data_IF_041243967065
#
_entry.id   IF_041243967065
#
_cell.length_a   1.000
_cell.length_b   1.000
_cell.length_c   1.000
_cell.angle_alpha   90.00
_cell.angle_beta   90.00
_cell.angle_gamma   90.00
#
_symmetry.space_group_name_H-M   'P 1'
#
loop_
_entity.id
_entity.type
_entity.pdbx_description
1 polymer ?
#
# COMPACT_ATOMS: atom_id res chain seq x y z
N UNK A 1 8.19 27.82 34.48
CA UNK A 1 6.22 27.53 33.87
C UNK A 1 6.64 28.14 32.19
N UNK A 2 6.49 27.63 31.61
CA UNK A 2 5.51 26.52 31.32
C UNK A 2 6.20 25.25 30.30
N UNK A 3 5.91 24.46 29.87
CA UNK A 3 6.62 22.96 29.11
C UNK A 3 6.10 23.04 27.58
N UNK A 4 7.44 23.54 26.51
CA UNK A 4 7.49 22.93 25.16
C UNK A 4 7.90 21.98 25.01
N UNK A 5 7.48 20.74 26.07
CA UNK A 5 8.10 19.37 25.51
C UNK A 5 7.45 19.09 24.47
N UNK A 6 7.59 18.69 22.94
CA UNK A 6 6.75 18.45 22.24
C UNK A 6 5.96 16.78 22.82
N UNK A 7 5.08 16.47 22.60
CA UNK A 7 4.76 15.44 23.29
C UNK A 7 5.24 14.06 22.98
N UNK A 8 6.37 13.49 23.24
CA UNK A 8 6.52 12.57 23.30
C UNK A 8 5.47 11.60 22.55
N UNK A 9 4.02 11.49 23.05
CA UNK A 9 3.10 11.30 22.42
C UNK A 9 2.94 10.98 20.94
N UNK A 10 3.51 12.05 20.07
CA UNK A 10 3.40 12.40 18.44
C UNK A 10 4.07 10.77 18.29
N UNK A 11 5.42 10.64 18.28
CA UNK A 11 5.90 9.44 18.07
C UNK A 11 5.13 8.09 18.09
N UNK A 12 4.93 8.17 19.54
CA UNK A 12 3.98 6.69 20.08
C UNK A 12 2.78 6.67 19.21
N UNK A 13 2.35 7.50 18.56
CA UNK A 13 1.38 7.55 18.14
C UNK A 13 1.29 7.22 16.47
N UNK A 14 2.45 7.79 15.87
CA UNK A 14 3.05 7.12 14.42
C UNK A 14 3.59 5.87 15.12
N UNK A 15 4.73 5.52 15.52
CA UNK A 15 4.60 4.12 15.77
C UNK A 15 3.62 3.02 16.00
N UNK A 16 2.74 3.88 17.13
CA UNK A 16 1.13 3.06 17.06
C UNK A 16 0.32 2.53 15.79
N UNK A 17 0.39 3.54 14.96
CA UNK A 17 -0.57 3.97 13.81
C UNK A 17 0.30 3.00 12.84
N UNK A 18 1.10 2.74 12.43
CA UNK A 18 2.41 1.82 11.82
C UNK A 18 2.34 0.73 12.31
N UNK A 19 2.20 0.14 13.45
CA UNK A 19 2.25 -1.00 14.44
C UNK A 19 1.28 -1.51 14.22
N UNK A 20 -0.04 -0.59 14.71
CA UNK A 20 -1.95 -1.09 14.14
C UNK A 20 -1.75 -1.68 12.47
N UNK A 21 -1.36 -0.93 11.99
CA UNK A 21 -1.42 -0.90 10.42
C UNK A 21 -1.03 -2.47 9.94
N UNK A 22 0.36 -2.73 10.22
CA UNK A 22 1.16 -3.88 9.86
C UNK A 22 0.17 -5.01 10.84
N UNK A 23 0.00 -4.87 12.21
CA UNK A 23 -0.77 -5.68 13.05
C UNK A 23 -2.29 -5.90 12.28
N UNK A 24 -3.06 -5.55 11.84
CA UNK A 24 -3.82 -5.36 11.04
C UNK A 24 -4.04 -6.34 9.79
N UNK A 25 -2.64 -6.21 8.95
CA UNK A 25 -2.34 -6.87 7.97
C UNK A 25 -1.79 -8.05 7.99
N UNK A 26 -1.18 -7.94 9.39
CA UNK A 26 -0.86 -9.59 10.07
C UNK A 26 -1.90 -10.73 10.87
N UNK A 27 -3.09 -9.79 10.92
CA UNK A 27 -4.27 -10.70 11.73
C UNK A 27 -5.76 -10.46 10.36
N UNK A 28 -5.42 -9.85 9.57
CA UNK A 28 -6.26 -9.57 8.60
C UNK A 28 -6.31 -11.65 7.56
N UNK A 29 -7.67 -12.01 8.23
CA UNK A 29 -8.06 -13.71 7.66
C UNK A 29 -8.40 -13.39 5.97
N UNK A 30 -8.80 -11.97 5.62
CA UNK A 30 -9.19 -11.63 4.15
C UNK A 30 -8.01 -11.42 3.47
N UNK A 31 -8.27 -11.40 1.90
CA UNK A 31 -6.99 -11.02 1.20
C UNK A 31 -6.86 -9.56 1.23
N UNK A 32 -5.79 -9.14 1.59
CA UNK A 32 -5.76 -7.69 1.56
C UNK A 32 -4.38 -6.86 1.23
N UNK A 33 -4.19 -6.12 0.52
CA UNK A 33 -3.10 -5.23 -0.04
C UNK A 33 -2.53 -4.29 1.05
N UNK A 34 -0.70 -4.56 1.10
CA UNK A 34 -0.36 -3.79 2.13
C UNK A 34 0.20 -2.38 0.94
N UNK A 35 0.02 -1.09 0.78
CA UNK A 35 0.67 -0.47 -0.20
C UNK A 35 1.24 0.65 0.34
N UNK A 36 2.88 0.19 -0.06
CA UNK A 36 4.15 1.09 0.40
C UNK A 36 4.18 2.05 0.35
N UNK A 37 3.48 2.21 -1.12
CA UNK A 37 3.02 4.33 -1.48
C UNK A 37 2.32 4.90 -0.33
N UNK A 38 1.47 3.98 0.47
CA UNK A 38 0.94 5.26 1.46
C UNK A 38 1.79 5.20 2.65
N UNK A 39 2.47 3.85 3.21
CA UNK A 39 3.18 4.05 4.34
C UNK A 39 4.34 5.38 3.92
N UNK A 40 4.89 5.29 2.87
CA UNK A 40 5.31 6.26 2.28
C UNK A 40 5.51 7.77 2.72
N UNK A 41 4.10 8.08 2.44
CA UNK A 41 3.34 9.37 1.85
C UNK A 41 2.96 9.60 3.44
N UNK A 42 2.77 8.83 4.37
CA UNK A 42 2.80 8.89 5.82
C UNK A 42 3.59 9.28 6.78
N UNK A 43 5.22 8.31 6.05
CA UNK A 43 6.53 8.82 6.62
C UNK A 43 6.93 9.99 6.28
N UNK A 44 6.48 10.56 4.94
CA UNK A 44 7.21 12.02 4.91
C UNK A 44 6.37 13.17 5.17
N UNK A 45 4.88 13.10 5.61
CA UNK A 45 4.19 13.80 6.25
C UNK A 45 4.31 13.98 7.60
N UNK A 46 4.56 12.60 8.38
CA UNK A 46 5.45 12.55 9.78
C UNK A 46 6.88 13.56 9.62
N UNK A 47 7.49 13.26 8.87
CA UNK A 47 9.24 13.79 9.02
C UNK A 47 8.73 15.37 8.46
N UNK A 48 8.17 16.08 7.51
CA UNK A 48 7.48 17.09 7.12
C UNK A 48 7.26 17.92 8.57
N UNK A 49 6.19 17.26 9.61
CA UNK A 49 5.56 18.14 10.50
C UNK A 49 6.22 18.26 11.66
N UNK A 50 7.54 17.43 11.48
CA UNK A 50 8.81 17.34 12.54
C UNK A 50 9.47 18.64 12.11
N UNK A 51 9.92 18.54 10.92
CA UNK A 51 10.68 19.88 10.37
C UNK A 51 10.31 20.89 10.73
N UNK A 52 9.53 21.12 10.81
CA UNK A 52 7.65 22.75 10.52
C UNK A 52 8.14 22.49 12.59
N UNK A 53 7.90 21.83 12.90
CA UNK A 53 8.13 21.94 14.44
C UNK A 53 9.36 22.20 14.85
N UNK A 54 10.05 21.76 14.50
CA UNK A 54 11.52 22.08 15.15
C UNK A 54 12.28 23.70 14.44
N UNK A 55 11.65 24.15 13.24
CA UNK A 55 11.58 25.58 12.76
C UNK A 55 11.30 26.73 13.51
N UNK A 56 9.82 25.91 14.49
CA UNK A 56 9.10 26.73 15.55
C UNK A 56 9.81 26.56 16.52
N UNK A 57 11.22 26.43 16.83
CA UNK A 57 11.42 26.37 18.42
C UNK A 57 10.94 25.24 19.02
N UNK A 58 10.90 24.05 18.38
CA UNK A 58 10.31 22.67 19.25
C UNK A 58 11.64 22.17 19.38
N UNK A 59 12.30 21.42 20.40
CA UNK A 59 13.51 21.21 20.75
C UNK A 59 13.99 19.46 19.75
N UNK A 60 14.63 19.40 19.32
CA UNK A 60 14.94 17.99 18.66
C UNK A 60 16.25 17.32 19.96
N UNK A 61 14.96 16.63 20.88
CA UNK A 61 15.49 15.62 21.69
C UNK A 61 16.31 14.51 21.18
N UNK A 62 18.25 14.21 21.25
CA UNK A 62 18.14 12.89 20.97
C UNK A 62 17.63 11.96 21.29
N UNK A 63 17.01 11.00 20.63
CA UNK A 63 17.06 10.15 19.07
C UNK A 63 16.66 10.63 18.22
N UNK A 64 16.12 12.11 18.02
CA UNK A 64 14.71 12.52 17.23
C UNK A 64 15.01 13.16 16.18
N UNK A 65 16.78 13.36 15.86
CA UNK A 65 17.60 13.56 14.61
C UNK A 65 17.45 12.60 13.79
N UNK A 66 18.05 11.46 14.29
CA UNK A 66 18.39 9.93 13.24
C UNK A 66 16.78 9.13 13.62
N UNK A 67 15.99 9.43 14.67
CA UNK A 67 14.76 8.97 13.98
C UNK A 67 14.11 9.88 12.87
N UNK A 68 14.38 11.09 12.61
CA UNK A 68 13.86 11.80 11.81
C UNK A 68 14.47 11.58 10.18
N UNK A 69 16.00 11.70 10.24
CA UNK A 69 16.51 11.09 9.27
C UNK A 69 15.93 9.16 8.51
N UNK A 70 15.94 8.40 9.49
CA UNK A 70 15.46 7.28 9.13
C UNK A 70 13.60 7.46 8.62
N UNK A 71 13.33 8.00 9.19
CA UNK A 71 11.49 8.59 8.75
C UNK A 71 11.25 8.86 7.10
N UNK A 72 12.11 10.01 6.63
CA UNK A 72 12.18 10.59 5.60
C UNK A 72 12.93 10.01 5.08
N UNK A 73 14.34 9.22 5.00
CA UNK A 73 14.68 8.26 4.09
C UNK A 73 14.15 7.24 3.73
N UNK A 74 13.14 6.33 4.55
CA UNK A 74 12.63 5.31 4.53
C UNK A 74 11.36 5.82 4.00
N UNK A 75 10.44 7.17 3.95
CA UNK A 75 9.24 7.33 3.14
C UNK A 75 10.08 7.48 1.79
N UNK A 76 10.97 8.04 1.31
CA UNK A 76 11.34 8.33 -0.07
C UNK A 76 11.16 6.90 -0.59
N UNK A 77 11.80 6.10 0.09
CA UNK A 77 12.41 4.42 -0.18
C UNK A 77 10.77 3.61 -0.51
N UNK A 78 9.96 3.95 0.32
CA UNK A 78 8.81 3.61 0.35
C UNK A 78 7.98 4.10 -0.73
N UNK A 79 7.67 5.54 -1.33
CA UNK A 79 7.72 6.28 -2.74
C UNK A 79 7.50 5.69 -3.73
N UNK A 80 9.54 5.71 -3.81
CA UNK A 80 10.02 4.81 -5.07
C UNK A 80 9.60 3.54 -5.12
N UNK A 81 9.51 2.55 -4.18
CA UNK A 81 8.68 1.42 -3.98
C UNK A 81 7.42 1.52 -4.18
N UNK A 82 6.88 2.70 -4.74
CA UNK A 82 5.23 2.64 -4.79
C UNK A 82 4.21 1.79 -5.53
N UNK A 83 5.28 1.42 -6.24
CA UNK A 83 4.46 0.07 -7.03
C UNK A 83 4.18 -1.35 -6.64
N UNK A 84 5.29 -1.99 -5.58
CA UNK A 84 5.42 -2.85 -4.46
C UNK A 84 4.32 -3.19 -3.80
N UNK A 85 3.44 -3.78 -3.80
CA UNK A 85 2.20 -3.99 -3.12
C UNK A 85 2.58 -5.90 -2.66
N UNK A 86 2.59 -5.64 -0.99
CA UNK A 86 2.63 -6.72 -0.10
C UNK A 86 0.77 -7.40 -0.20
N UNK A 87 0.36 -8.48 -0.78
CA UNK A 87 -0.62 -8.92 -0.96
C UNK A 87 -0.98 -10.69 -0.15
N UNK A 88 -1.78 -10.57 0.71
CA UNK A 88 -2.20 -11.45 1.79
C UNK A 88 -2.77 -12.49 0.77
N UNK A 89 -2.74 -13.10 -0.01
CA UNK A 89 -3.97 -13.68 -0.75
C UNK A 89 -2.69 -15.39 -1.77
N UNK A 90 -2.93 -16.12 -1.50
CA UNK A 90 -2.99 -16.75 -2.62
C UNK A 90 -2.64 -16.88 -4.03
N UNK A 91 -1.61 -17.42 -4.57
CA UNK A 91 -1.19 -17.37 -6.11
C UNK A 91 -2.44 -17.89 -7.09
N UNK A 92 -3.25 -19.07 -7.03
CA UNK A 92 -4.37 -19.21 -7.51
C UNK A 92 -4.98 -18.60 -7.44
N UNK A 93 -5.80 -17.46 -6.15
CA UNK A 93 -6.56 -16.91 -6.42
C UNK A 93 -6.44 -15.71 -7.07
N UNK A 94 -5.39 -15.38 -7.42
CA UNK A 94 -4.91 -14.07 -7.90
C UNK A 94 -5.19 -14.05 -9.18
N UNK A 95 -4.37 -15.12 -9.63
CA UNK A 95 -4.23 -16.14 -11.25
C UNK A 95 -5.94 -15.94 -11.18
N UNK A 96 -6.96 -16.38 -10.67
CA UNK A 96 -8.10 -16.74 -11.10
C UNK A 96 -9.25 -15.11 -11.28
N UNK A 97 -8.42 -14.65 -10.32
CA UNK A 97 -9.06 -13.22 -10.67
C UNK A 97 -8.29 -12.39 -11.59
N UNK A 98 -7.13 -12.42 -11.68
CA UNK A 98 -6.32 -11.71 -13.10
C UNK A 98 -7.48 -12.32 -14.48
N UNK A 99 -7.46 -13.72 -14.48
CA UNK A 99 -7.91 -14.17 -15.46
C UNK A 99 -9.55 -13.28 -15.56
N UNK A 100 -10.10 -13.35 -15.07
CA UNK A 100 -11.43 -12.78 -14.55
C UNK A 100 -11.62 -11.64 -15.17
N UNK A 101 -10.50 -10.57 -14.53
CA UNK A 101 -10.67 -9.24 -15.12
C UNK A 101 -9.83 -9.07 -16.15
N UNK A 102 -9.08 -10.36 -17.27
CA UNK A 102 -8.60 -9.64 -18.05
C UNK A 102 -9.33 -10.13 -19.48
N UNK A 103 -10.68 -11.26 -19.05
CA UNK A 103 -11.64 -11.42 -19.83
C UNK A 103 -12.44 -10.16 -19.96
N UNK A 104 -13.06 -9.54 -18.70
CA UNK A 104 -14.36 -8.64 -18.38
C UNK A 104 -13.32 -7.23 -19.20
N UNK A 105 -12.30 -6.90 -19.39
CA UNK A 105 -11.71 -5.90 -19.87
C UNK A 105 -11.08 -6.17 -21.93
N UNK A 106 -11.63 -7.09 -21.59
CA UNK A 106 -11.03 -7.38 -23.09
C UNK A 106 -9.49 -7.76 -23.37
N UNK A 107 -8.76 -8.22 -22.39
CA UNK A 107 -7.30 -7.99 -22.73
C UNK A 107 -6.03 -9.48 -22.39
N UNK A 108 -5.76 -9.55 -23.20
CA UNK A 108 -5.02 -10.84 -23.20
C UNK A 108 -3.89 -10.62 -22.41
N UNK A 109 -3.73 -12.22 -21.44
CA UNK A 109 -2.93 -12.30 -20.01
C UNK A 109 -2.15 -13.60 -20.66
N UNK A 110 -0.95 -13.08 -20.41
CA UNK A 110 -0.34 -14.24 -20.92
C UNK A 110 0.87 -14.67 -19.85
N UNK A 111 0.80 -15.65 -19.00
CA UNK A 111 1.92 -16.11 -17.99
C UNK A 111 3.29 -16.55 -18.84
N UNK A 112 4.02 -15.79 -19.13
CA UNK A 112 5.29 -16.48 -19.61
C UNK A 112 6.32 -17.01 -18.50
N UNK A 113 6.00 -16.75 -17.57
CA UNK A 113 6.92 -17.66 -16.71
C UNK A 113 6.33 -17.39 -15.38
N UNK A 114 6.91 -18.64 -14.37
CA UNK A 114 5.69 -18.89 -13.22
C UNK A 114 5.75 -17.56 -12.24
N UNK A 115 4.54 -17.11 -12.26
CA UNK A 115 4.55 -15.47 -11.73
C UNK A 115 4.88 -14.28 -12.22
N UNK A 116 4.92 -14.24 -13.38
CA UNK A 116 5.38 -12.93 -14.57
C UNK A 116 4.18 -13.50 -15.54
N UNK A 117 3.50 -12.18 -15.63
CA UNK A 117 2.28 -11.92 -16.30
C UNK A 117 2.34 -10.58 -17.51
N UNK A 118 2.38 -11.29 -18.21
CA UNK A 118 2.34 -10.11 -19.64
C UNK A 118 1.15 -9.58 -20.14
N UNK A 119 0.56 -8.55 -19.71
CA UNK A 119 -0.28 -7.58 -20.43
C UNK A 119 0.20 -6.73 -22.17
N UNK A 120 -0.27 -7.64 -23.10
CA UNK A 120 -0.01 -7.05 -23.92
C UNK A 120 -1.17 -5.64 -24.13
N UNK A 121 -0.43 -4.51 -24.06
CA UNK A 121 -1.59 -2.64 -24.23
C UNK A 121 -0.96 -2.33 -25.72
N UNK A 122 -2.17 -1.58 -26.68
CA UNK A 122 -2.11 -0.89 -27.48
C UNK A 122 -0.76 0.12 -27.51
N UNK A 123 -0.19 0.64 -26.47
CA UNK A 123 1.49 1.25 -26.43
C UNK A 123 2.56 0.56 -25.97
N UNK A 124 2.29 -1.35 -25.80
CA UNK A 124 3.63 -1.98 -26.02
C UNK A 124 2.97 -3.00 -24.81
N UNK A 125 3.78 -3.76 -24.36
CA UNK A 125 4.12 -4.74 -23.02
C UNK A 125 3.86 -4.34 -22.13
N UNK A 126 2.82 -4.66 -20.89
CA UNK A 126 3.66 -4.17 -19.89
C UNK A 126 3.71 -6.08 -18.65
N UNK A 127 4.69 -5.42 -17.99
CA UNK A 127 5.25 -6.96 -17.31
C UNK A 127 4.47 -6.81 -15.70
N UNK A 128 3.53 -7.43 -15.05
CA UNK A 128 3.10 -7.71 -13.78
C UNK A 128 4.01 -8.83 -13.00
N UNK A 129 4.72 -8.58 -12.19
CA UNK A 129 5.48 -9.68 -11.49
C UNK A 129 4.85 -9.66 -10.22
N UNK A 130 4.92 -11.09 -9.82
CA UNK A 130 4.84 -11.62 -8.46
C UNK A 130 5.12 -12.41 -7.67
N UNK A 131 5.87 -12.42 -6.72
CA UNK A 131 6.81 -13.41 -6.44
C UNK A 131 6.22 -14.09 -4.79
N UNK A 132 6.32 -15.20 -4.62
CA UNK A 132 5.54 -15.87 -4.02
C UNK A 132 6.75 -15.92 -2.28
N UNK A 133 6.22 -15.29 -1.45
CA UNK A 133 7.42 -15.10 -0.18
C UNK A 133 6.50 -16.58 0.75
N UNK A 134 5.43 -16.57 0.89
CA UNK A 134 4.74 -17.70 1.90
C UNK A 134 3.58 -18.35 0.68
N UNK A 135 2.91 -19.04 1.17
CA UNK A 135 1.48 -19.89 0.65
C UNK A 135 0.39 -18.93 0.80
N UNK A 136 0.58 -17.88 1.73
CA UNK A 136 -0.69 -16.85 1.53
C UNK A 136 0.04 -15.39 1.29
N UNK A 137 1.25 -15.06 1.51
CA UNK A 137 1.58 -14.08 0.97
C UNK A 137 2.49 -14.00 0.04
N UNK A 138 2.01 -12.18 -1.01
CA UNK A 138 2.53 -12.34 -2.22
C UNK A 138 3.26 -11.09 -2.37
N UNK A 139 4.23 -10.99 -2.98
CA UNK A 139 4.33 -9.44 -3.49
C UNK A 139 4.46 -9.36 -5.20
N UNK A 140 3.79 -8.45 -4.97
CA UNK A 140 3.28 -7.64 -6.48
C UNK A 140 3.98 -6.38 -7.11
N UNK A 141 4.92 -6.80 -8.16
CA UNK A 141 4.88 -5.40 -8.83
C UNK A 141 4.37 -5.23 -10.09
N UNK A 142 3.41 -4.10 -9.84
CA UNK A 142 2.98 -3.29 -10.81
C UNK A 142 3.27 -2.93 -11.56
N UNK A 143 2.46 -2.49 -13.14
CA UNK A 143 3.33 -2.44 -14.03
C UNK A 143 3.04 -0.40 -13.95
N UNK A 144 3.95 0.00 -14.64
CA UNK A 144 3.51 1.64 -15.15
C UNK A 144 2.09 1.85 -16.05
N UNK A 145 1.09 2.10 -15.44
CA UNK A 145 0.05 2.63 -16.21
C UNK A 145 0.20 3.86 -16.75
N UNK A 146 -0.30 4.16 -17.84
CA UNK A 146 -0.71 5.54 -18.50
C UNK A 146 -1.77 5.92 -17.80
N UNK A 147 -2.39 7.49 -17.59
CA UNK A 147 -3.50 7.69 -17.37
C UNK A 147 -4.81 7.30 -18.53
N UNK A 148 -5.38 6.74 -18.44
CA UNK A 148 -6.50 6.47 -19.63
C UNK A 148 -6.47 4.90 -20.30
N UNK A 149 -5.01 4.07 -19.72
CA UNK A 149 -5.23 2.93 -20.15
C UNK A 149 -6.03 1.81 -20.12
N UNK A 150 -6.29 0.59 -21.08
CA UNK A 150 -6.78 -0.60 -20.09
C UNK A 150 -6.36 -0.89 -18.79
N UNK A 151 -5.05 -1.27 -18.77
CA UNK A 151 -4.11 -1.32 -18.04
C UNK A 151 -4.36 -0.46 -16.72
N UNK A 152 -4.41 0.77 -16.75
CA UNK A 152 -5.19 1.66 -15.67
C UNK A 152 -5.96 1.25 -14.62
N UNK A 153 -7.25 0.78 -15.62
CA UNK A 153 -8.44 0.20 -15.25
C UNK A 153 -8.37 -1.04 -14.95
N UNK A 154 -7.42 -1.88 -15.38
CA UNK A 154 -7.44 -3.08 -14.14
C UNK A 154 -6.48 -2.81 -13.28
N UNK A 155 -5.17 -2.15 -13.18
CA UNK A 155 -4.80 -1.74 -11.77
C UNK A 155 -5.69 -0.88 -10.99
N UNK A 156 -6.62 -0.49 -11.41
CA UNK A 156 -7.66 0.27 -10.33
C UNK A 156 -8.68 -0.68 -9.68
N UNK A 157 -9.34 -1.84 -10.57
CA UNK A 157 -10.53 -3.21 -10.29
C UNK A 157 -9.09 -4.02 -9.42
N UNK A 158 -7.87 -3.95 -9.75
CA UNK A 158 -7.06 -4.64 -8.55
C UNK A 158 -6.98 -4.07 -6.89
N UNK A 159 -6.73 -3.11 -7.24
CA UNK A 159 -6.86 -2.26 -5.79
C UNK A 159 -8.51 -2.10 -5.26
N UNK A 160 -9.33 -2.23 -5.87
CA UNK A 160 -10.44 -2.67 -5.43
C UNK A 160 -10.79 -3.74 -4.62
N UNK A 161 -10.67 -4.99 -5.54
CA UNK A 161 -10.29 -6.44 -5.00
C UNK A 161 -9.59 -6.79 -3.85
N UNK A 162 -8.27 -5.80 -3.58
CA UNK A 162 -7.20 -6.24 -2.76
C UNK A 162 -7.26 -4.52 -1.66
N UNK A 163 -8.50 -4.38 -0.74
CA UNK A 163 -7.66 -3.45 0.01
C UNK A 163 -7.14 -3.19 0.82
N UNK A 164 -6.80 -2.36 1.85
CA UNK A 164 -5.74 -1.84 2.48
C UNK A 164 -6.11 -2.63 3.53
N UNK A 165 -5.52 -2.82 4.70
CA UNK A 165 -5.61 -3.56 5.85
C UNK A 165 -6.54 -2.83 6.99
N UNK A 166 -7.04 -1.82 6.72
CA UNK A 166 -8.29 -0.76 7.50
C UNK A 166 -9.42 -1.09 7.06
N UNK A 167 -10.18 -2.13 7.70
CA UNK A 167 -11.14 -2.27 7.98
C UNK A 167 -12.34 -1.43 6.90
N UNK A 168 -13.16 -1.66 6.30
CA UNK A 168 -14.15 -0.55 5.52
C UNK A 168 -15.60 -0.76 6.64
N UNK A 169 -16.16 0.46 6.95
CA UNK A 169 -17.30 0.34 7.49
C UNK A 169 -18.24 -0.08 6.24
N UNK A 170 -19.00 -1.19 6.44
CA UNK A 170 -20.20 -1.19 5.06
C UNK A 170 -21.29 -1.37 6.11
N UNK A 171 -22.00 0.26 5.65
CA UNK A 171 -23.61 0.80 5.75
C UNK A 171 -24.34 -0.35 5.36
N UNK A 172 -25.15 -1.60 5.91
CA UNK A 172 -26.09 -2.35 5.31
C UNK A 172 -27.79 -1.40 5.75
N UNK A 173 -28.18 -1.20 4.69
CA UNK A 173 -29.70 -0.57 4.90
C UNK A 173 -30.28 -1.47 4.77
N UNK A 174 -31.31 -2.18 6.37
CA UNK A 174 -32.15 -2.82 6.18
C UNK A 174 -33.32 -2.42 5.46
N UNK A 175 -33.82 -2.84 4.45
CA UNK A 175 -35.55 -2.67 4.00
C UNK A 175 -36.45 -2.76 5.47
N UNK A 176 -37.00 -1.28 5.74
CA UNK A 176 -38.36 -1.69 6.57
C UNK A 176 -38.90 -2.79 5.79
N UNK A 177 -39.86 -3.76 6.51
CA UNK A 177 -40.99 -4.41 5.88
C UNK A 177 -41.96 -3.23 6.27
N UNK A 178 -42.49 -2.83 5.01
CA UNK A 178 -44.01 -2.37 4.53
C UNK A 178 -45.33 -3.15 5.38
#
# INVERSE_FOLDING_TARGET
MNPLSPPVGLWWIAGVFLGVYVGLFAAARRPVAFRLRRTGVLCLALGAVRTILWRLGYPLQSPGVAALVATTAGGVLFLCAGRVWLLRDSLTNLREQMATATLGLFMKCEETRPGQFELPTRDGLCRLRTLPLTSQLLIVVLPRAKRRSKLALFVSWLSKQYPGPIPRPRIVLERMPS
#
